data_IF_728432823477
#
_entry.id   IF_728432823477
#
_cell.length_a   1.000
_cell.length_b   1.000
_cell.length_c   1.000
_cell.angle_alpha   90.00
_cell.angle_beta   90.00
_cell.angle_gamma   90.00
#
_symmetry.space_group_name_H-M   'P 1'
#
loop_
_entity.id
_entity.type
_entity.pdbx_description
1 polymer ?
#
# COMPACT_ATOMS: atom_id res chain seq x y z
N UNK A 1 -25.39 48.33 -26.73
CA UNK A 1 -23.79 48.60 -26.12
C UNK A 1 -23.37 48.30 -24.89
N UNK A 2 -22.69 47.72 -25.31
CA UNK A 2 -21.69 47.56 -23.50
C UNK A 2 -21.51 45.75 -22.89
N UNK A 3 -20.31 45.64 -23.52
CA UNK A 3 -19.81 44.30 -23.24
C UNK A 3 -19.54 44.16 -21.81
N UNK A 4 -20.06 43.29 -20.62
CA UNK A 4 -19.54 43.32 -19.31
C UNK A 4 -18.37 41.81 -19.85
N UNK A 5 -16.84 42.11 -19.63
CA UNK A 5 -16.05 41.26 -19.41
C UNK A 5 -16.43 40.60 -18.37
N UNK A 6 -16.47 39.02 -18.32
CA UNK A 6 -16.61 38.76 -16.62
C UNK A 6 -14.89 38.11 -16.88
N UNK A 7 -13.82 38.70 -15.89
CA UNK A 7 -12.61 38.33 -15.73
C UNK A 7 -12.72 36.66 -14.76
N UNK A 8 -12.20 36.07 -15.26
CA UNK A 8 -12.39 34.50 -14.57
C UNK A 8 -11.06 34.44 -13.82
N UNK A 9 -11.78 35.02 -12.63
CA UNK A 9 -10.57 34.38 -11.09
C UNK A 9 -10.56 33.62 -11.39
N UNK A 10 -9.41 32.33 -11.82
CA UNK A 10 -8.88 31.44 -11.84
C UNK A 10 -7.82 31.82 -10.47
N UNK A 11 -8.70 31.31 -9.14
CA UNK A 11 -8.10 31.43 -8.02
C UNK A 11 -6.70 30.34 -7.58
N UNK A 12 -5.31 31.45 -7.32
CA UNK A 12 -4.30 30.40 -6.87
C UNK A 12 -4.80 30.00 -5.84
N UNK A 13 -5.16 28.88 -5.57
CA UNK A 13 -4.99 27.57 -4.31
C UNK A 13 -3.60 27.17 -4.28
N UNK A 14 -2.73 27.54 -4.43
CA UNK A 14 -1.30 26.99 -4.65
C UNK A 14 -0.57 27.55 -3.75
N UNK A 15 -0.83 28.48 -2.53
CA UNK A 15 -0.03 28.66 -1.67
C UNK A 15 -0.50 29.13 -0.44
N UNK A 16 -1.27 28.17 0.25
CA UNK A 16 -1.46 28.44 1.56
C UNK A 16 -0.47 27.64 2.91
N UNK A 17 0.23 28.53 3.69
CA UNK A 17 0.98 27.70 4.01
C UNK A 17 0.68 26.40 5.23
N UNK A 18 -1.12 26.75 5.36
CA UNK A 18 -1.44 25.72 6.35
C UNK A 18 -1.48 24.24 5.23
N UNK A 19 -1.73 24.42 4.21
CA UNK A 19 -1.38 23.39 3.30
C UNK A 19 -0.31 22.56 3.03
N UNK A 20 0.75 23.75 2.66
CA UNK A 20 2.54 23.02 2.19
C UNK A 20 2.71 22.51 3.82
N UNK A 21 2.14 22.69 4.96
CA UNK A 21 2.82 22.04 6.16
C UNK A 21 1.90 20.42 6.29
N UNK A 22 0.81 20.86 5.59
CA UNK A 22 0.01 19.48 6.02
C UNK A 22 0.89 18.35 5.01
N UNK A 23 1.20 19.26 3.57
CA UNK A 23 2.03 18.38 2.65
C UNK A 23 3.47 18.02 2.87
N UNK A 24 4.27 18.52 4.12
CA UNK A 24 5.38 18.64 4.60
C UNK A 24 5.00 17.34 5.68
N UNK A 25 3.93 17.31 6.37
CA UNK A 25 3.60 16.33 7.66
C UNK A 25 3.14 14.89 6.94
N UNK A 26 2.31 14.70 5.71
CA UNK A 26 2.25 13.46 5.05
C UNK A 26 3.29 12.88 4.39
N UNK A 27 4.27 13.79 3.52
CA UNK A 27 5.40 13.35 3.26
C UNK A 27 6.42 12.90 4.43
N UNK A 28 7.05 13.29 5.29
CA UNK A 28 7.08 12.90 6.13
C UNK A 28 6.94 12.03 6.72
N UNK A 29 5.59 11.43 7.43
CA UNK A 29 5.04 10.31 7.86
C UNK A 29 5.03 8.66 6.62
N UNK A 30 5.00 9.71 5.59
CA UNK A 30 5.02 8.47 4.51
C UNK A 30 6.90 7.86 4.12
N UNK A 31 7.49 8.75 4.85
CA UNK A 31 9.28 8.56 4.49
C UNK A 31 9.54 7.65 5.63
N UNK A 32 8.85 7.86 7.17
CA UNK A 32 8.78 7.16 8.38
C UNK A 32 8.29 5.83 7.92
N UNK A 33 7.59 5.33 7.00
CA UNK A 33 6.73 4.22 7.15
C UNK A 33 8.03 3.59 5.12
N UNK A 34 9.06 4.27 5.35
CA UNK A 34 9.56 3.50 4.10
C UNK A 34 9.07 3.32 2.61
N UNK A 35 8.31 4.71 2.48
CA UNK A 35 8.16 4.93 1.00
C UNK A 35 9.12 5.86 0.16
N UNK A 36 8.85 4.82 -1.62
CA UNK A 36 10.11 5.18 -2.41
C UNK A 36 9.62 7.12 -2.54
N UNK A 37 10.48 7.35 -3.29
CA UNK A 37 10.28 8.97 -3.80
C UNK A 37 8.93 8.88 -5.24
N UNK A 38 8.71 7.73 -5.48
CA UNK A 38 7.87 8.29 -6.79
C UNK A 38 6.20 8.08 -5.96
N UNK A 39 6.19 7.25 -4.34
CA UNK A 39 5.25 7.08 -3.63
C UNK A 39 4.94 8.62 -3.27
N UNK A 40 6.01 9.23 -2.99
CA UNK A 40 5.91 10.99 -1.82
C UNK A 40 5.25 11.63 -2.85
N UNK A 41 5.97 11.50 -4.60
CA UNK A 41 5.65 12.07 -6.04
C UNK A 41 3.92 12.11 -6.04
N UNK A 42 3.72 10.95 -5.77
CA UNK A 42 1.93 10.72 -6.44
C UNK A 42 1.25 11.36 -5.02
N UNK A 43 1.76 11.40 -4.07
CA UNK A 43 0.74 11.21 -2.50
C UNK A 43 0.74 12.56 -2.59
N UNK A 44 1.44 13.51 -2.67
CA UNK A 44 2.38 15.14 -2.02
C UNK A 44 2.07 15.85 -3.62
N UNK A 45 1.94 17.10 -2.76
CA UNK A 45 2.18 18.22 -4.22
C UNK A 45 3.20 18.77 -3.59
N UNK A 46 4.48 18.38 -3.17
CA UNK A 46 5.93 19.01 -2.92
C UNK A 46 6.86 18.80 -4.32
N UNK A 47 7.58 19.78 -4.39
CA UNK A 47 8.43 19.68 -5.31
C UNK A 47 9.84 18.15 -5.08
N UNK A 48 9.82 17.65 -5.74
CA UNK A 48 10.96 16.98 -5.89
C UNK A 48 12.09 17.52 -5.42
N UNK A 49 12.58 18.67 -5.55
CA UNK A 49 13.72 18.62 -4.97
C UNK A 49 13.69 18.49 -3.07
N UNK A 50 12.23 19.56 -2.96
CA UNK A 50 12.29 19.45 -1.46
C UNK A 50 11.76 18.17 -0.54
N UNK A 51 11.00 17.37 -1.79
CA UNK A 51 10.92 15.64 -1.45
C UNK A 51 12.60 15.04 -0.89
N UNK A 52 13.50 15.79 -1.91
CA UNK A 52 14.78 14.94 -1.81
C UNK A 52 15.16 15.32 -0.24
N UNK A 53 15.38 16.83 -0.15
CA UNK A 53 15.87 17.54 1.47
C UNK A 53 14.98 16.68 2.30
N UNK A 54 14.08 16.68 2.38
CA UNK A 54 13.03 15.57 3.56
C UNK A 54 13.41 14.86 4.00
N UNK A 55 13.57 13.64 2.44
CA UNK A 55 14.04 11.92 2.73
C UNK A 55 15.04 12.10 3.24
N UNK A 56 15.83 13.18 3.34
CA UNK A 56 17.64 12.86 3.75
C UNK A 56 17.48 13.52 4.76
N UNK A 57 16.86 14.47 5.30
CA UNK A 57 16.50 14.69 7.01
C UNK A 57 16.25 13.70 7.50
N UNK A 58 14.98 13.13 7.42
CA UNK A 58 14.16 12.07 8.21
C UNK A 58 14.78 10.87 8.24
N UNK A 59 15.55 10.15 6.54
CA UNK A 59 15.75 9.14 6.76
C UNK A 59 17.24 8.74 6.83
N UNK A 60 18.10 9.76 7.39
CA UNK A 60 19.80 10.23 7.04
C UNK A 60 20.26 9.09 5.75
N UNK A 61 19.61 9.59 5.13
CA UNK A 61 20.48 8.64 3.76
C UNK A 61 19.32 8.73 2.47
N UNK A 62 20.29 9.16 1.44
CA UNK A 62 19.33 9.36 0.07
C UNK A 62 18.38 8.48 -0.11
N UNK A 63 16.90 8.79 -1.11
CA UNK A 63 15.98 7.58 -1.68
C UNK A 63 16.73 6.73 -2.27
N UNK A 64 16.24 5.48 -2.33
CA UNK A 64 16.99 4.86 -2.80
C UNK A 64 16.28 4.79 -4.36
N UNK A 65 17.46 4.42 -5.62
CA UNK A 65 17.35 4.33 -6.64
C UNK A 65 16.26 3.02 -7.55
N UNK A 66 15.57 3.26 -8.49
CA UNK A 66 14.95 2.48 -9.04
C UNK A 66 13.50 2.40 -9.28
N UNK A 67 13.39 1.44 -10.04
CA UNK A 67 11.58 1.61 -10.51
C UNK A 67 10.64 1.08 -9.30
N UNK A 68 9.46 1.36 -9.46
CA UNK A 68 7.98 0.72 -8.24
C UNK A 68 8.35 -0.68 -9.00
N UNK A 69 7.92 -1.64 -7.71
CA UNK A 69 7.28 -2.93 -8.28
C UNK A 69 6.21 -2.77 -9.30
N UNK A 70 6.26 -3.61 -10.88
CA UNK A 70 5.03 -3.01 -11.58
C UNK A 70 4.65 -4.45 -12.36
N UNK A 71 5.06 -5.86 -11.41
CA UNK A 71 4.45 -7.08 -11.43
C UNK A 71 3.68 -7.28 -10.56
N UNK A 72 2.13 -8.07 -11.04
CA UNK A 72 1.53 -8.37 -9.92
C UNK A 72 1.89 -9.95 -9.70
N UNK A 73 2.88 -10.60 -9.79
CA UNK A 73 3.16 -11.95 -9.77
C UNK A 73 4.01 -12.44 -8.07
N UNK A 74 4.39 -11.07 -7.41
CA UNK A 74 4.97 -10.95 -6.58
C UNK A 74 4.03 -11.02 -5.30
N UNK A 75 2.48 -10.60 -5.55
CA UNK A 75 1.85 -10.86 -4.50
C UNK A 75 0.78 -12.09 -4.66
N UNK A 76 1.28 -12.86 -6.04
CA UNK A 76 0.55 -14.03 -5.92
C UNK A 76 1.46 -15.61 -5.29
N UNK A 77 2.51 -14.75 -5.18
CA UNK A 77 3.68 -15.51 -4.23
C UNK A 77 3.34 -16.64 -3.06
N UNK A 78 3.58 -17.59 -2.52
CA UNK A 78 2.84 -18.15 -1.63
C UNK A 78 2.23 -16.86 -0.01
N UNK A 79 4.06 -16.94 0.25
CA UNK A 79 3.49 -16.12 1.73
C UNK A 79 3.26 -14.62 1.39
N UNK A 80 3.96 -13.80 0.24
CA UNK A 80 3.72 -12.69 0.13
C UNK A 80 1.81 -12.26 -0.12
N UNK A 81 1.74 -13.49 -0.56
CA UNK A 81 -0.05 -13.81 -0.72
C UNK A 81 -0.86 -13.57 0.38
N UNK A 82 -0.44 -14.22 1.12
CA UNK A 82 -0.80 -14.38 2.25
C UNK A 82 -0.65 -12.78 2.89
N UNK A 83 0.38 -12.09 3.08
CA UNK A 83 0.71 -10.93 3.94
C UNK A 83 -0.41 -9.80 2.80
N UNK A 84 -0.07 -9.78 1.72
CA UNK A 84 -0.81 -8.89 1.08
C UNK A 84 -2.59 -8.95 1.18
N UNK A 85 -2.97 -10.33 1.14
CA UNK A 85 -4.39 -10.14 1.82
C UNK A 85 -4.63 -9.42 2.82
N UNK A 86 -3.72 -10.44 3.59
CA UNK A 86 -3.90 -9.58 5.39
C UNK A 86 -4.17 -8.28 5.25
N UNK A 87 -2.73 -7.45 4.34
CA UNK A 87 -3.02 -5.97 4.61
C UNK A 87 -4.33 -5.37 3.31
N UNK A 88 -4.56 -6.07 2.11
CA UNK A 88 -5.93 -5.71 1.66
C UNK A 88 -7.12 -5.98 2.44
N UNK A 89 -7.32 -6.74 3.25
CA UNK A 89 -8.39 -7.14 3.91
C UNK A 89 -8.72 -5.95 5.04
N UNK A 90 -7.45 -5.84 5.68
CA UNK A 90 -7.62 -4.59 6.91
C UNK A 90 -7.68 -2.89 6.32
N UNK A 91 -7.43 -3.35 5.04
CA UNK A 91 -7.46 -1.71 4.33
C UNK A 91 -8.63 -1.52 3.59
N UNK A 92 -9.41 -2.88 3.15
CA UNK A 92 -11.01 -2.87 2.89
C UNK A 92 -12.00 -2.54 3.86
N UNK A 93 -11.63 -3.34 5.08
CA UNK A 93 -12.06 -3.11 6.42
C UNK A 93 -12.80 -1.42 6.26
N UNK A 94 -11.53 -0.79 6.49
CA UNK A 94 -11.39 0.39 6.67
C UNK A 94 -11.42 1.48 6.14
N UNK A 95 -11.83 0.84 4.75
CA UNK A 95 -12.65 2.13 3.90
C UNK A 95 -13.79 1.83 3.78
N UNK A 96 -14.80 1.20 4.44
CA UNK A 96 -16.14 0.99 4.52
C UNK A 96 -16.48 1.84 5.51
N UNK A 97 -17.60 3.40 4.85
CA UNK A 97 -17.90 4.20 5.54
C UNK A 97 -17.27 5.20 6.11
N UNK A 98 -16.27 5.40 5.56
CA UNK A 98 -15.33 6.41 5.74
C UNK A 98 -14.97 7.48 4.49
N UNK A 99 -15.67 8.85 5.11
CA UNK A 99 -15.16 9.71 3.75
C UNK A 99 -13.42 10.02 4.24
N UNK A 100 -12.32 9.08 4.09
CA UNK A 100 -11.25 9.55 4.59
C UNK A 100 -10.66 9.87 3.18
N UNK A 101 -9.19 10.32 3.38
CA UNK A 101 -8.65 10.57 2.25
C UNK A 101 -8.01 8.63 1.86
N UNK A 102 -7.84 8.42 1.18
CA UNK A 102 -7.60 7.45 0.41
C UNK A 102 -5.63 7.03 1.32
N UNK A 103 -5.15 7.46 1.20
CA UNK A 103 -3.91 7.57 1.68
C UNK A 103 -3.34 7.49 3.40
N UNK A 104 -4.50 8.40 3.95
CA UNK A 104 -4.66 8.34 5.36
C UNK A 104 -4.98 6.74 5.22
N UNK A 105 -6.24 6.30 4.99
CA UNK A 105 -6.10 4.69 5.37
C UNK A 105 -5.65 3.72 5.21
N UNK A 106 -4.94 3.66 3.88
CA UNK A 106 -3.93 3.01 3.52
C UNK A 106 -2.74 3.08 4.58
N UNK A 107 -1.93 4.41 4.84
CA UNK A 107 -1.15 4.55 6.09
C UNK A 107 -1.80 3.56 7.64
N UNK A 108 -2.87 3.54 8.23
CA UNK A 108 -4.04 3.29 9.01
C UNK A 108 -3.43 1.51 9.32
N UNK A 109 -4.01 1.46 7.27
CA UNK A 109 -4.40 -0.14 7.12
C UNK A 109 -2.79 -0.91 7.21
N UNK A 110 -1.72 -0.03 6.87
CA UNK A 110 -0.65 -0.78 7.03
C UNK A 110 0.47 -0.51 8.65
N UNK A 111 0.04 0.45 9.65
CA UNK A 111 0.09 0.14 10.89
C UNK A 111 -0.57 -0.99 11.31
N UNK A 112 -1.99 -1.52 11.14
CA UNK A 112 -2.45 -2.51 11.62
C UNK A 112 -2.00 -3.91 11.36
N UNK A 113 -1.41 -4.18 9.70
CA UNK A 113 -0.98 -4.95 9.47
C UNK A 113 0.34 -5.58 10.07
N UNK A 114 1.81 -4.58 10.47
CA UNK A 114 2.41 -4.80 11.29
C UNK A 114 2.70 -4.84 12.40
N UNK A 115 1.36 -4.28 13.11
CA UNK A 115 1.16 -4.72 14.32
C UNK A 115 0.63 -6.29 14.49
N UNK A 116 -0.39 -6.70 13.70
CA UNK A 116 -0.82 -8.03 13.71
C UNK A 116 -0.02 -9.14 13.39
N UNK A 117 1.34 -8.85 12.39
CA UNK A 117 2.24 -9.54 11.58
C UNK A 117 3.03 -9.65 13.50
N UNK A 118 3.34 -8.48 13.73
CA UNK A 118 4.19 -8.51 14.93
C UNK A 118 3.79 -9.24 16.33
N UNK A 119 2.53 -9.06 16.04
CA UNK A 119 1.40 -10.34 17.62
C UNK A 119 1.71 -11.31 16.94
N UNK A 120 1.75 -11.71 15.92
CA UNK A 120 2.19 -13.11 15.40
C UNK A 120 3.16 -13.87 15.82
N UNK A 121 4.42 -12.55 16.32
CA UNK A 121 6.25 -12.94 16.00
C UNK A 121 6.59 -13.41 14.43
N UNK A 122 5.85 -12.73 13.41
CA UNK A 122 6.27 -12.75 12.35
C UNK A 122 6.88 -11.92 11.86
N UNK A 123 8.04 -11.77 10.83
CA UNK A 123 8.69 -11.01 10.40
C UNK A 123 8.12 -10.17 8.72
N UNK A 124 7.57 -8.47 8.54
CA UNK A 124 6.62 -8.13 7.55
C UNK A 124 7.17 -8.13 6.56
N UNK A 125 6.75 -9.08 5.02
CA UNK A 125 7.02 -9.16 3.87
C UNK A 125 6.73 -8.00 2.91
N UNK A 126 5.60 -7.46 3.46
CA UNK A 126 5.24 -6.24 2.72
C UNK A 126 5.58 -5.06 3.02
N UNK A 127 6.18 -4.26 2.27
CA UNK A 127 7.00 -2.84 2.70
C UNK A 127 5.92 -2.06 2.19
N UNK A 128 6.17 -0.83 2.69
CA UNK A 128 4.56 0.20 2.33
C UNK A 128 4.75 0.54 1.11
N UNK A 129 5.70 0.33 -0.09
CA UNK A 129 5.77 1.03 -1.03
C UNK A 129 4.64 -0.17 -1.75
N UNK A 130 4.73 -1.65 -1.37
CA UNK A 130 4.09 -2.64 -1.87
C UNK A 130 2.95 -2.58 -1.55
N UNK A 131 2.44 -2.14 -0.33
CA UNK A 131 0.94 -2.16 0.20
C UNK A 131 0.62 -1.19 -0.70
N UNK A 132 0.96 -0.12 -0.90
CA UNK A 132 0.36 1.21 -1.82
C UNK A 132 0.09 0.72 -3.34
N UNK A 133 1.14 0.05 -4.13
CA UNK A 133 0.98 -0.18 -5.49
C UNK A 133 -0.29 -1.54 -5.33
N UNK A 134 -0.31 -2.63 -4.39
CA UNK A 134 -1.44 -3.59 -4.10
C UNK A 134 -2.79 -2.75 -4.28
N UNK A 135 -2.71 -1.65 -3.94
CA UNK A 135 -4.09 -0.96 -3.73
C UNK A 135 -4.17 -0.53 -5.09
N UNK A 136 -3.06 0.40 -5.51
CA UNK A 136 -3.28 0.74 -7.17
C UNK A 136 -3.19 -0.38 -8.08
N UNK A 137 -3.61 -1.43 -8.16
CA UNK A 137 -2.95 -2.75 -9.02
C UNK A 137 -4.86 -3.55 -8.71
N UNK A 138 -5.40 -2.98 -7.56
CA UNK A 138 -6.68 -3.86 -7.52
C UNK A 138 -7.78 -2.57 -7.74
N UNK A 139 -7.03 -1.13 -7.99
CA UNK A 139 -7.83 0.23 -8.90
C UNK A 139 -8.11 -0.13 -10.20
N UNK A 140 -6.78 -0.41 -10.53
CA UNK A 140 -6.78 -0.80 -11.95
C UNK A 140 -7.32 -2.49 -12.27
N UNK A 141 -7.74 -2.89 -11.41
CA UNK A 141 -8.94 -4.09 -11.77
C UNK A 141 -7.59 -5.09 -12.01
N UNK A 142 -6.55 -5.14 -12.09
CA UNK A 142 -5.13 -6.51 -12.24
C UNK A 142 -5.34 -7.18 -11.38
N UNK A 143 -5.73 -7.09 -9.99
CA UNK A 143 -5.49 -8.09 -9.20
C UNK A 143 -7.13 -7.58 -8.59
N UNK A 144 -7.79 -8.92 -7.72
CA UNK A 144 -9.05 -8.92 -7.33
C UNK A 144 -9.08 -9.61 -5.57
N UNK A 145 -9.87 -9.73 -5.45
CA UNK A 145 -10.07 -11.00 -3.63
C UNK A 145 -10.81 -11.94 -3.97
N UNK A 146 -10.71 -12.94 -4.08
CA UNK A 146 -11.47 -14.40 -4.41
C UNK A 146 -11.63 -14.69 -3.19
N UNK A 147 -12.73 -15.40 -2.25
CA UNK A 147 -13.02 -16.01 -1.63
C UNK A 147 -12.65 -17.69 -1.54
N UNK A 148 -11.73 -17.99 -0.20
CA UNK A 148 -11.67 -19.52 -0.55
C UNK A 148 -12.55 -20.00 -0.17
N UNK A 149 -12.52 -21.27 -1.25
CA UNK A 149 -13.89 -22.24 -1.30
C UNK A 149 -13.64 -23.21 0.23
N UNK A 150 -12.38 -23.30 0.81
CA UNK A 150 -12.32 -24.23 2.08
C UNK A 150 -12.75 -23.42 3.09
N UNK A 151 -12.07 -22.36 3.48
CA UNK A 151 -12.13 -21.27 5.06
C UNK A 151 -12.78 -20.06 4.89
N UNK A 152 -13.41 -19.73 3.61
CA UNK A 152 -14.07 -18.96 3.05
C UNK A 152 -13.30 -17.33 3.50
N UNK A 153 -12.10 -17.05 4.07
CA UNK A 153 -11.26 -15.79 3.81
C UNK A 153 -11.27 -15.78 2.20
N UNK A 154 -10.49 -14.29 2.46
CA UNK A 154 -10.83 -13.13 0.94
C UNK A 154 -8.81 -13.38 0.78
N UNK A 155 -8.79 -13.80 -0.07
CA UNK A 155 -7.52 -13.28 -0.61
C UNK A 155 -6.89 -13.03 -2.43
N UNK A 156 -5.66 -12.12 -1.98
CA UNK A 156 -5.58 -11.69 -3.55
C UNK A 156 -5.28 -12.83 -4.75
N UNK A 157 -5.83 -12.31 -5.74
CA UNK A 157 -5.89 -13.17 -7.04
C UNK A 157 -6.12 -12.34 -7.92
N UNK A 158 -6.05 -13.38 -9.57
CA UNK A 158 -6.24 -12.54 -10.80
C UNK A 158 -7.30 -12.41 -10.64
N UNK A 159 -7.83 -11.51 -11.50
CA UNK A 159 -8.83 -10.71 -12.00
C UNK A 159 -9.98 -11.64 -12.78
N UNK A 160 -9.11 -13.15 -13.13
CA UNK A 160 -10.45 -13.53 -13.76
C UNK A 160 -9.80 -15.16 -13.14
N UNK A 161 -9.18 -15.40 -11.79
CA UNK A 161 -9.30 -16.57 -10.42
C UNK A 161 -10.75 -17.04 -10.86
N UNK A 162 -10.83 -18.52 -10.59
CA UNK A 162 -11.79 -19.19 -10.75
C UNK A 162 -12.47 -19.04 -9.40
N UNK A 163 -13.39 -18.62 -9.01
CA UNK A 163 -13.95 -17.95 -7.68
C UNK A 163 -14.44 -19.79 -7.33
N UNK A 164 -15.24 -20.50 -8.05
CA UNK A 164 -15.91 -21.58 -7.19
C UNK A 164 -14.70 -22.76 -6.66
N UNK A 165 -13.59 -22.92 -7.29
CA UNK A 165 -12.17 -23.62 -6.63
C UNK A 165 -11.09 -23.11 -6.24
N UNK A 166 -11.31 -21.63 -5.60
CA UNK A 166 -9.98 -20.99 -5.29
C UNK A 166 -9.89 -21.60 -3.89
N UNK A 167 -8.66 -22.54 -4.04
CA UNK A 167 -8.29 -22.71 -2.31
C UNK A 167 -6.75 -21.58 -2.34
N UNK A 168 -7.21 -21.24 -0.92
CA UNK A 168 -5.97 -20.18 -0.34
C UNK A 168 -4.62 -21.17 -0.05
N UNK A 169 -3.53 -20.24 -0.12
CA UNK A 169 -2.30 -21.19 0.29
C UNK A 169 -2.08 -21.16 1.84
N UNK A 170 -3.11 -21.02 2.66
CA UNK A 170 -3.04 -21.19 3.86
C UNK A 170 -4.01 -22.75 3.91
N UNK A 171 -4.73 -23.00 3.13
CA UNK A 171 -6.03 -24.42 3.45
C UNK A 171 -5.08 -25.38 2.23
N UNK A 172 -3.88 -24.90 1.09
CA UNK A 172 -3.58 -25.50 0.05
C UNK A 172 -2.05 -25.71 0.09
N UNK A 173 -1.18 -25.17 1.05
CA UNK A 173 0.36 -24.80 1.09
C UNK A 173 1.03 -25.43 -0.11
N UNK A 174 1.94 -24.93 -0.53
CA UNK A 174 2.55 -25.94 -1.65
C UNK A 174 3.25 -26.81 -1.37
N UNK A 175 4.18 -27.86 -1.83
CA UNK A 175 4.66 -28.96 -1.34
C UNK A 175 5.89 -28.97 -0.42
N UNK A 176 6.56 -27.53 -0.71
CA UNK A 176 7.84 -26.76 -0.43
C UNK A 176 7.84 -26.05 1.36
N UNK A 177 6.37 -25.86 1.28
CA UNK A 177 5.91 -24.86 2.34
C UNK A 177 6.61 -24.98 3.67
N UNK A 178 7.73 -24.33 4.22
CA UNK A 178 8.54 -24.48 5.62
C UNK A 178 9.77 -25.44 5.35
N UNK A 179 10.25 -25.04 3.89
CA UNK A 179 11.75 -25.89 3.65
C UNK A 179 12.36 -24.82 3.41
N UNK A 180 11.93 -23.80 2.96
CA UNK A 180 12.48 -22.35 2.99
C UNK A 180 13.62 -21.89 4.39
N UNK A 181 14.94 -21.26 4.75
CA UNK A 181 15.51 -20.86 5.85
C UNK A 181 14.33 -19.55 6.57
N UNK A 182 13.64 -18.91 5.95
CA UNK A 182 12.84 -17.69 6.84
C UNK A 182 11.67 -19.08 7.25
N UNK A 183 11.12 -20.31 7.19
CA UNK A 183 10.32 -21.00 8.01
C UNK A 183 10.72 -21.77 8.93
N UNK A 184 11.91 -21.92 9.12
CA UNK A 184 12.43 -22.30 10.55
C UNK A 184 12.07 -22.12 12.27
N UNK A 185 11.04 -20.85 11.76
CA UNK A 185 10.25 -19.97 12.99
C UNK A 185 8.78 -20.36 13.17
N UNK A 186 8.25 -21.15 12.15
CA UNK A 186 6.81 -21.90 12.54
C UNK A 186 6.50 -23.46 12.63
N UNK A 187 7.80 -24.11 13.44
CA UNK A 187 7.64 -25.50 14.21
C UNK A 187 6.50 -24.89 14.67
N UNK A 188 4.99 -25.14 14.75
CA UNK A 188 4.02 -25.07 16.27
C UNK A 188 4.66 -26.33 16.77
N UNK A 189 4.96 -26.04 18.75
CA UNK A 189 4.71 -27.43 19.12
C UNK A 189 3.05 -27.37 19.57
#
# INVERSE_FOLDING_TARGET
MSATTASANASTSAKSVLNESRQIERAAMLIEMGARMQVLESETSLSYERLIRLYKEIAGKSPSKGQLPFSTYWFLTWQENIHSSLFLNIYEYLSKGVDADAIEVLTKAYRLYNEQVQALELEPLLSFTRAWRLVKFVDAQMLTRTQCSKCTGMFVSEMYENAKHYECGLCNPPARAGKSKAAGSLALH
#
